data_IF_678794203404
#
_entry.id   IF_678794203404
#
_cell.length_a   1.000
_cell.length_b   1.000
_cell.length_c   1.000
_cell.angle_alpha   90.00
_cell.angle_beta   90.00
_cell.angle_gamma   90.00
#
_symmetry.space_group_name_H-M   'P 1'
#
loop_
_entity.id
_entity.type
_entity.pdbx_description
1 polymer ?
#
# COMPACT_ATOMS: atom_id res chain seq x y z
N UNK A 1 -4.18 -17.27 -29.90
CA UNK A 1 -5.24 -17.07 -28.48
C UNK A 1 -4.80 -16.26 -26.95
N UNK A 2 -4.41 -17.83 -26.83
CA UNK A 2 -3.70 -17.56 -25.13
C UNK A 2 -3.08 -16.86 -24.91
N UNK A 3 -1.99 -16.79 -26.04
CA UNK A 3 -0.61 -15.84 -26.17
C UNK A 3 -0.86 -14.63 -26.26
N UNK A 4 -2.10 -14.02 -27.38
CA UNK A 4 -2.06 -13.10 -27.70
C UNK A 4 -2.58 -11.95 -26.66
N UNK A 5 -3.70 -13.14 -25.58
CA UNK A 5 -4.22 -12.63 -24.50
C UNK A 5 -3.11 -12.25 -23.76
N UNK A 6 -2.73 -13.15 -23.07
CA UNK A 6 -1.09 -12.96 -21.80
C UNK A 6 -0.44 -11.69 -21.86
N UNK A 7 0.12 -11.39 -23.45
CA UNK A 7 0.85 -9.92 -24.30
C UNK A 7 -0.01 -9.07 -24.01
N UNK A 8 -1.19 -8.88 -24.04
CA UNK A 8 -2.28 -7.66 -24.00
C UNK A 8 -2.22 -7.64 -22.17
N UNK A 9 -2.21 -8.59 -21.52
CA UNK A 9 -2.31 -8.59 -20.14
C UNK A 9 -0.95 -8.18 -19.42
N UNK A 10 -0.07 -8.64 -19.97
CA UNK A 10 1.42 -8.04 -19.62
C UNK A 10 1.20 -6.79 -19.86
N UNK A 11 1.15 -6.32 -21.13
CA UNK A 11 1.37 -4.84 -21.51
C UNK A 11 0.12 -3.90 -20.42
N UNK A 12 -0.95 -4.34 -20.22
CA UNK A 12 -1.23 -3.52 -18.95
C UNK A 12 -1.60 -3.67 -17.81
N UNK A 13 -0.50 -4.67 -17.30
CA UNK A 13 0.11 -5.13 -15.98
C UNK A 13 0.47 -3.32 -16.00
N UNK A 14 1.62 -3.72 -16.82
CA UNK A 14 2.71 -2.13 -17.20
C UNK A 14 1.93 -1.26 -16.88
N UNK A 15 1.31 -0.54 -17.80
CA UNK A 15 0.81 0.57 -18.23
C UNK A 15 -0.03 1.17 -16.85
N UNK A 16 -1.03 0.04 -16.31
CA UNK A 16 -1.29 0.51 -15.41
C UNK A 16 -0.82 0.42 -14.27
N UNK A 17 0.40 0.07 -13.76
CA UNK A 17 1.59 -0.11 -12.43
C UNK A 17 1.93 1.59 -12.85
N UNK A 18 2.67 1.51 -14.24
CA UNK A 18 2.99 3.04 -13.64
C UNK A 18 2.14 3.94 -13.93
N UNK A 19 1.59 3.75 -13.94
CA UNK A 19 0.11 4.96 -14.06
C UNK A 19 -0.36 5.06 -12.77
N UNK A 20 -0.97 3.82 -11.99
CA UNK A 20 -2.04 3.81 -11.02
C UNK A 20 -0.88 3.45 -9.53
N UNK A 21 0.43 2.62 -9.84
CA UNK A 21 0.86 2.44 -8.27
C UNK A 21 1.87 3.21 -7.98
N UNK A 22 2.62 3.87 -8.79
CA UNK A 22 3.78 4.70 -8.61
C UNK A 22 3.64 5.84 -7.93
N UNK A 23 4.41 5.59 -6.95
CA UNK A 23 4.38 7.10 -5.73
C UNK A 23 5.06 8.05 -6.36
N UNK A 24 4.94 9.07 -6.18
CA UNK A 24 5.41 10.28 -6.06
C UNK A 24 5.02 11.23 -5.09
N UNK A 25 6.32 11.65 -4.05
CA UNK A 25 5.98 12.25 -2.55
C UNK A 25 4.72 13.61 -3.32
N UNK A 26 3.84 14.06 -2.79
CA UNK A 26 3.39 15.06 -2.31
C UNK A 26 3.02 15.71 -1.05
N UNK A 27 2.51 16.30 -0.81
CA UNK A 27 2.18 17.32 0.46
C UNK A 27 1.41 16.37 1.46
N UNK A 28 0.44 15.05 1.10
CA UNK A 28 0.21 14.61 2.10
C UNK A 28 1.23 14.31 2.85
N UNK A 29 2.17 13.42 2.02
CA UNK A 29 3.13 12.86 2.35
C UNK A 29 4.03 13.00 4.22
N UNK A 30 3.75 14.53 3.79
CA UNK A 30 4.47 14.96 5.05
C UNK A 30 3.92 15.31 5.93
N UNK A 31 2.87 15.45 6.36
CA UNK A 31 1.59 15.43 7.03
C UNK A 31 1.86 14.91 8.59
N UNK A 32 1.65 15.66 9.17
CA UNK A 32 1.53 14.90 10.90
C UNK A 32 2.76 15.01 11.41
N UNK A 33 3.83 15.84 10.79
CA UNK A 33 5.01 16.05 11.51
C UNK A 33 6.31 15.00 11.02
N UNK A 34 5.76 14.54 9.43
CA UNK A 34 6.92 14.22 8.26
C UNK A 34 7.49 14.88 7.34
N UNK A 35 7.76 15.89 8.29
CA UNK A 35 8.47 17.39 7.21
C UNK A 35 9.96 16.45 6.32
N UNK A 36 10.70 15.44 6.93
CA UNK A 36 11.97 15.24 6.19
C UNK A 36 11.84 13.92 5.72
N UNK A 37 10.49 13.23 5.93
CA UNK A 37 10.43 11.63 5.54
C UNK A 37 8.53 11.45 4.63
N UNK A 38 9.10 10.47 3.87
CA UNK A 38 7.12 9.94 3.67
C UNK A 38 6.99 9.01 4.58
N UNK A 39 5.68 10.16 5.12
CA UNK A 39 4.62 8.69 6.05
C UNK A 39 4.43 7.36 5.58
N UNK A 40 4.54 7.59 3.84
CA UNK A 40 3.95 6.04 3.91
C UNK A 40 5.22 5.17 3.73
N UNK A 41 6.15 5.17 3.88
CA UNK A 41 7.41 4.67 3.89
C UNK A 41 8.08 4.33 2.65
N UNK A 42 7.56 5.32 1.52
CA UNK A 42 8.56 5.35 0.32
C UNK A 42 10.24 5.92 0.36
N UNK A 43 11.11 5.57 -0.13
CA UNK A 43 11.14 4.88 -1.13
C UNK A 43 10.82 3.38 -0.24
N UNK A 44 10.34 2.21 -0.47
CA UNK A 44 10.76 0.44 0.09
C UNK A 44 11.90 0.14 -0.13
N UNK A 45 12.34 -0.51 1.10
CA UNK A 45 13.63 -1.20 0.68
C UNK A 45 13.12 -2.40 -0.71
N UNK A 46 14.68 -2.10 -1.08
CA UNK A 46 14.77 -3.19 -2.64
C UNK A 46 15.22 -4.70 -2.28
N UNK A 47 14.62 -5.51 -2.63
CA UNK A 47 15.03 -6.91 -1.78
C UNK A 47 14.87 -7.64 -3.71
N UNK A 48 16.11 -8.47 -3.70
CA UNK A 48 16.86 -8.82 -4.78
C UNK A 48 16.09 -10.55 -4.96
N UNK A 49 15.69 -10.83 -4.03
CA UNK A 49 14.80 -12.10 -4.44
C UNK A 49 14.35 -12.14 -2.93
N UNK A 50 13.27 -12.77 -3.31
CA UNK A 50 11.89 -12.73 -1.74
C UNK A 50 12.96 -14.47 -1.19
N UNK A 51 12.50 -14.14 0.29
CA UNK A 51 13.24 -14.69 1.37
C UNK A 51 12.39 -14.78 3.06
N UNK A 52 12.97 -15.76 3.73
CA UNK A 52 11.96 -16.12 4.88
C UNK A 52 13.41 -15.89 6.03
N UNK A 53 12.91 -14.44 6.96
CA UNK A 53 13.65 -14.72 7.93
C UNK A 53 13.28 -15.42 9.15
N UNK A 54 13.95 -16.10 9.78
CA UNK A 54 13.59 -17.29 10.64
C UNK A 54 13.78 -16.19 12.21
N UNK A 55 14.58 -15.17 12.61
CA UNK A 55 14.64 -14.42 13.38
C UNK A 55 13.20 -14.06 13.32
N UNK A 56 12.57 -13.15 12.69
CA UNK A 56 11.35 -12.66 12.91
C UNK A 56 9.99 -13.12 12.41
N UNK A 57 10.08 -14.56 12.05
CA UNK A 57 9.75 -15.73 11.77
C UNK A 57 8.74 -14.68 10.19
N UNK A 58 9.38 -13.89 9.49
CA UNK A 58 8.47 -13.19 8.58
C UNK A 58 9.01 -13.22 6.92
N UNK A 59 8.26 -12.90 6.13
CA UNK A 59 8.69 -13.46 4.75
C UNK A 59 8.69 -12.03 3.87
N UNK A 60 10.11 -11.94 3.13
CA UNK A 60 10.26 -10.78 2.54
C UNK A 60 10.11 -10.81 1.76
N UNK A 61 9.25 -10.20 0.28
CA UNK A 61 8.98 -9.83 -1.07
C UNK A 61 10.06 -9.17 -1.86
N UNK A 62 10.26 -10.30 -3.27
CA UNK A 62 10.76 -9.33 -3.70
C UNK A 62 10.25 -8.14 -4.39
N UNK A 63 11.50 -7.04 -4.36
CA UNK A 63 11.07 -5.36 -4.43
C UNK A 63 12.29 -5.04 -5.66
N UNK A 64 12.01 -4.78 -6.81
CA UNK A 64 12.93 -3.86 -7.39
C UNK A 64 12.84 -2.50 -7.78
N UNK A 65 11.39 -1.93 -7.54
CA UNK A 65 11.26 -0.49 -7.58
C UNK A 65 10.93 -0.33 -5.86
N UNK A 66 11.07 0.67 -5.69
CA UNK A 66 10.96 1.08 -4.48
C UNK A 66 9.82 2.15 -4.36
N UNK A 67 9.70 2.93 -5.64
CA UNK A 67 8.66 3.64 -5.62
C UNK A 67 7.30 3.65 -6.30
N UNK A 68 7.23 1.87 -6.22
CA UNK A 68 5.57 1.37 -6.53
C UNK A 68 5.20 0.62 -5.54
N UNK A 69 3.64 0.93 -5.01
CA UNK A 69 3.35 -0.11 -4.52
C UNK A 69 3.01 -1.28 -4.75
N UNK A 70 2.92 -1.95 -3.93
CA UNK A 70 2.55 -3.72 -4.14
C UNK A 70 1.09 -3.85 -4.32
N UNK A 71 0.75 -4.46 -5.48
CA UNK A 71 -0.27 -4.54 -6.23
C UNK A 71 -0.48 -6.04 -6.64
N UNK A 72 -1.49 -6.47 -6.52
CA UNK A 72 -2.23 -8.18 -7.69
C UNK A 72 -2.09 -7.29 -8.96
N UNK A 73 -1.70 -8.04 -9.85
CA UNK A 73 -1.75 -8.09 -11.53
C UNK A 73 -3.09 -8.18 -12.29
N UNK A 74 -3.98 -8.89 -11.41
CA UNK A 74 -5.64 -9.53 -11.82
C UNK A 74 -6.30 -8.10 -11.44
N UNK A 75 -6.00 -7.75 -10.11
CA UNK A 75 -6.85 -6.42 -9.45
C UNK A 75 -6.82 -5.40 -10.11
N UNK A 76 -5.33 -5.30 -10.57
CA UNK A 76 -4.81 -4.10 -11.30
C UNK A 76 -5.37 -3.99 -12.15
N UNK A 77 -5.42 -4.66 -13.08
CA UNK A 77 -6.14 -4.83 -14.88
C UNK A 77 -7.71 -5.06 -14.40
N UNK A 78 -8.48 -5.49 -13.88
CA UNK A 78 -9.54 -5.48 -14.00
C UNK A 78 -10.47 -4.14 -12.94
N UNK A 79 -9.59 -3.51 -11.56
CA UNK A 79 -10.53 -2.70 -11.10
C UNK A 79 -9.24 -1.18 -11.73
N UNK A 80 -8.02 -1.45 -11.65
CA UNK A 80 -8.06 -0.32 -12.45
C UNK A 80 -7.20 1.25 -11.64
N UNK A 81 -7.50 0.63 -10.42
CA UNK A 81 -7.34 1.55 -9.63
C UNK A 81 -6.10 1.85 -8.60
N UNK A 82 -5.45 3.01 -7.73
CA UNK A 82 -4.04 2.40 -6.47
C UNK A 82 -4.48 1.05 -5.66
N UNK A 83 -3.57 0.39 -5.64
CA UNK A 83 -3.44 -0.95 -4.45
C UNK A 83 -2.46 -0.47 -3.07
N UNK A 84 -2.63 -0.52 -2.05
CA UNK A 84 -1.67 -0.32 -0.61
C UNK A 84 -2.01 -1.61 -0.33
N UNK A 85 -1.26 -2.58 -0.73
CA UNK A 85 -1.55 -3.92 -0.32
C UNK A 85 -0.42 -4.55 0.10
N UNK A 86 -0.18 -4.43 2.05
CA UNK A 86 0.89 -4.93 2.43
C UNK A 86 0.59 -6.65 2.92
N UNK A 87 1.99 -7.43 2.96
CA UNK A 87 1.62 -8.44 4.29
C UNK A 87 1.87 -8.04 5.75
N UNK A 88 0.85 -8.53 6.22
CA UNK A 88 0.81 -8.74 7.76
C UNK A 88 1.42 -10.11 7.71
N UNK A 89 3.20 -10.24 8.41
CA UNK A 89 3.64 -11.33 8.79
C UNK A 89 4.06 -11.27 10.08
N UNK A 90 3.58 -10.34 11.32
CA UNK A 90 4.29 -10.75 12.35
C UNK A 90 2.90 -10.08 13.55
N UNK A 91 2.52 -10.70 14.59
CA UNK A 91 1.76 -10.84 15.39
C UNK A 91 1.78 -9.12 15.97
N UNK A 92 3.11 -8.42 16.00
CA UNK A 92 3.02 -7.47 16.06
C UNK A 92 2.12 -6.16 15.10
N UNK A 93 2.61 -6.60 13.61
CA UNK A 93 2.20 -5.85 13.03
C UNK A 93 0.30 -6.65 12.20
N UNK A 94 -0.01 -7.22 12.57
CA UNK A 94 -1.49 -7.89 13.14
C UNK A 94 -1.71 -7.15 14.03
N UNK A 95 -1.22 -6.71 14.87
CA UNK A 95 -2.18 -6.21 16.63
C UNK A 95 -1.92 -4.71 15.48
N UNK A 96 -1.11 -3.82 15.60
CA UNK A 96 -1.17 -2.49 14.49
C UNK A 96 -2.20 -2.38 13.71
N UNK A 97 -2.46 -3.28 12.65
CA UNK A 97 -3.34 -3.55 11.49
C UNK A 97 -4.93 -3.06 12.37
N UNK A 98 -5.26 -4.33 13.23
CA UNK A 98 -6.32 -4.56 14.12
C UNK A 98 -6.70 -3.54 14.83
N UNK A 99 -5.32 -2.67 15.56
CA UNK A 99 -5.84 -1.55 16.39
C UNK A 99 -6.22 -0.24 15.09
N UNK A 100 -5.67 0.23 13.93
CA UNK A 100 -5.80 0.76 13.32
C UNK A 100 -7.30 0.31 12.04
N UNK A 101 -7.68 -0.63 12.30
CA UNK A 101 -8.55 -0.94 11.39
C UNK A 101 -9.71 -0.46 12.56
N UNK A 102 -10.08 -0.70 13.48
CA UNK A 102 -10.85 -0.58 14.98
C UNK A 102 -11.06 0.89 14.85
N UNK A 103 -9.87 1.26 14.79
CA UNK A 103 -9.90 3.01 14.79
C UNK A 103 -10.85 3.95 13.87
N UNK A 104 -10.55 3.31 12.76
CA UNK A 104 -10.95 3.36 11.64
C UNK A 104 -13.08 2.91 11.34
N UNK A 105 -12.83 2.06 11.78
CA UNK A 105 -14.53 1.72 12.08
C UNK A 105 -15.15 2.20 13.47
N UNK A 106 -15.05 2.52 14.28
CA UNK A 106 -14.84 3.40 15.33
C UNK A 106 -14.80 4.45 15.31
N UNK A 107 -14.72 5.02 14.64
CA UNK A 107 -14.68 6.87 14.25
C UNK A 107 -15.82 7.27 13.50
N UNK A 108 -16.09 7.92 14.85
CA UNK A 108 -17.50 9.12 14.77
C UNK A 108 -17.72 9.57 13.92
N UNK A 109 -18.84 9.96 13.27
CA UNK A 109 -18.75 10.46 11.43
C UNK A 109 -19.30 11.80 11.93
N UNK A 110 -19.12 12.40 13.11
CA UNK A 110 -18.98 14.15 13.44
C UNK A 110 -18.09 14.11 14.12
N UNK A 111 -16.80 15.52 13.97
CA UNK A 111 -16.14 15.78 14.88
C UNK A 111 -16.92 16.56 15.96
N UNK A 112 -15.65 17.03 17.06
CA UNK A 112 -16.25 17.32 18.04
C UNK A 112 -16.67 18.90 17.36
N UNK A 113 -16.32 19.18 16.57
CA UNK A 113 -16.94 20.78 16.06
C UNK A 113 -18.11 21.02 16.07
N UNK A 114 -18.48 19.75 15.00
CA UNK A 114 -19.60 19.59 14.23
C UNK A 114 -20.31 19.30 14.92
N UNK A 115 -20.76 18.38 15.98
CA UNK A 115 -21.28 18.10 17.57
C UNK A 115 -21.45 19.47 17.67
N UNK A 116 -20.85 20.18 18.38
CA UNK A 116 -20.46 21.52 19.16
C UNK A 116 -21.67 22.75 18.59
N UNK A 117 -21.42 22.59 17.33
CA UNK A 117 -22.66 23.57 15.67
C UNK A 117 -23.73 23.37 15.84
N UNK A 118 -24.09 21.94 16.37
CA UNK A 118 -25.18 21.64 16.81
C UNK A 118 -26.08 21.81 18.01
N UNK A 119 -25.21 22.58 18.77
CA UNK A 119 -25.62 23.38 20.24
C UNK A 119 -25.97 24.73 20.16
#
# INVERSE_FOLDING_TARGET
>A
MLDEWESVFCTQIKMCGEALQRHGCRKVCHKYGNDNRCRFLFPHEIIEASYFDPDTNSIFLLCRDGTANYFNPYLLVFCRHNHDIKCILSGKAAKAAMFYITDYITKGDLNTHEMLSLL
#
